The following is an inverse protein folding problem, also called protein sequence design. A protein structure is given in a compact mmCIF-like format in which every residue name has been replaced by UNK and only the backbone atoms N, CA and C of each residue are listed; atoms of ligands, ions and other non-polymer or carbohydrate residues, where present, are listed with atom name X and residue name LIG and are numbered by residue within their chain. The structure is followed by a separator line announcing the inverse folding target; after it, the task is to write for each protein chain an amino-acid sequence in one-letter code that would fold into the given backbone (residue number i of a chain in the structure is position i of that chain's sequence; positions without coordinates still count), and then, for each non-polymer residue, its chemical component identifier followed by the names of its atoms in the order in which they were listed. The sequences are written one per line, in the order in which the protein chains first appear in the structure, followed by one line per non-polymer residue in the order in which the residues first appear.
data_IF_297551745700
#
_entry.id   IF_297551745700
#
_cell.length_a   1.000
_cell.length_b   1.000
_cell.length_c   1.000
_cell.angle_alpha   90.00
_cell.angle_beta   90.00
_cell.angle_gamma   90.00
#
_symmetry.space_group_name_H-M   'P 1'
#
loop_
_entity.id
_entity.type
_entity.pdbx_description
1 polymer ?
#
# COMPACT_ATOMS: atom_id res chain seq x y z
N UNK A 1 -31.95 24.35 -26.21
CA UNK A 1 -31.46 24.12 -24.32
C UNK A 1 -30.92 22.71 -23.93
N UNK A 2 -29.65 22.73 -24.73
CA UNK A 2 -28.79 21.22 -24.97
C UNK A 2 -27.21 21.53 -23.96
N UNK A 3 -27.05 22.25 -23.44
CA UNK A 3 -25.73 22.56 -22.67
C UNK A 3 -25.60 22.48 -21.29
N UNK A 4 -27.02 22.16 -20.14
CA UNK A 4 -26.81 22.03 -18.90
C UNK A 4 -27.28 19.89 -18.58
N UNK A 5 -27.21 19.13 -19.46
CA UNK A 5 -27.36 18.10 -19.07
C UNK A 5 -26.14 17.08 -19.06
N UNK A 6 -24.90 18.07 -19.91
CA UNK A 6 -23.79 17.29 -20.46
C UNK A 6 -23.11 17.63 -19.12
N UNK A 7 -22.98 18.29 -18.66
CA UNK A 7 -21.87 19.09 -17.56
C UNK A 7 -22.45 17.98 -16.15
N UNK A 8 -23.60 17.69 -15.59
CA UNK A 8 -24.26 16.70 -14.92
C UNK A 8 -23.60 15.34 -15.08
N UNK A 9 -23.77 14.52 -16.21
CA UNK A 9 -22.99 13.81 -16.29
C UNK A 9 -21.22 13.49 -16.02
N UNK A 10 -20.68 14.69 -16.36
CA UNK A 10 -18.91 14.68 -16.19
C UNK A 10 -18.70 14.51 -14.17
N UNK A 11 -19.70 15.52 -13.78
CA UNK A 11 -19.28 15.82 -12.24
C UNK A 11 -19.51 14.35 -11.54
N UNK A 12 -20.56 13.53 -12.20
CA UNK A 12 -21.10 12.06 -11.62
C UNK A 12 -19.30 11.18 -11.55
N UNK A 13 -19.14 11.18 -13.36
CA UNK A 13 -18.84 10.21 -13.30
C UNK A 13 -17.10 10.44 -12.73
N UNK A 14 -16.63 11.77 -11.86
CA UNK A 14 -15.44 12.17 -11.09
C UNK A 14 -15.76 11.40 -9.94
N UNK A 15 -16.52 11.48 -9.71
CA UNK A 15 -16.38 11.61 -7.67
C UNK A 15 -16.78 9.87 -7.74
N UNK A 16 -17.25 9.29 -8.83
CA UNK A 16 -17.38 7.54 -8.69
C UNK A 16 -16.21 7.13 -8.82
N UNK A 17 -14.77 8.00 -9.85
CA UNK A 17 -13.19 6.99 -9.69
C UNK A 17 -12.85 7.45 -8.68
N UNK A 18 -12.90 8.60 -7.53
CA UNK A 18 -12.30 8.84 -6.13
C UNK A 18 -13.06 7.65 -5.46
N UNK A 19 -14.59 7.64 -5.60
CA UNK A 19 -14.61 6.79 -4.33
C UNK A 19 -14.45 5.62 -4.71
N UNK A 20 -14.26 4.77 -5.85
CA UNK A 20 -13.56 3.25 -6.49
C UNK A 20 -12.11 3.03 -6.10
N UNK A 21 -11.63 4.12 -6.02
CA UNK A 21 -10.03 4.18 -5.68
C UNK A 21 -9.85 3.63 -3.79
N UNK A 22 -10.67 4.48 -3.46
CA UNK A 22 -10.38 4.43 -1.98
C UNK A 22 -10.84 2.96 -1.19
N UNK A 23 -12.10 2.55 -2.11
CA UNK A 23 -12.66 1.20 -1.58
C UNK A 23 -11.74 0.01 -1.77
N UNK A 24 -10.58 0.26 -3.07
CA UNK A 24 -9.73 -1.30 -3.02
C UNK A 24 -8.35 -1.13 -2.18
N UNK A 25 -8.68 -0.09 -2.09
CA UNK A 25 -6.86 0.61 -0.68
C UNK A 25 -7.35 -0.58 0.40
N UNK A 26 -8.50 -0.44 0.84
CA UNK A 26 -8.83 -1.56 1.69
C UNK A 26 -8.42 -3.18 1.60
N UNK A 27 -8.15 -3.53 0.69
CA UNK A 27 -8.24 -4.86 0.18
C UNK A 27 -6.79 -5.72 -0.22
N UNK A 28 -6.07 -4.29 -0.70
CA UNK A 28 -4.58 -4.92 -0.86
C UNK A 28 -3.54 -6.31 -0.17
N UNK A 29 -3.89 -6.21 0.95
CA UNK A 29 -3.20 -7.37 1.71
C UNK A 29 -4.24 -8.50 1.88
N UNK A 30 -5.03 -9.02 1.20
CA UNK A 30 -6.26 -10.10 1.02
C UNK A 30 -5.29 -11.55 1.11
N UNK A 31 -4.07 -11.53 -0.01
CA UNK A 31 -3.20 -13.15 0.11
C UNK A 31 -2.67 -12.59 1.44
N UNK A 32 -2.30 -11.62 1.95
CA UNK A 32 -1.16 -11.71 3.03
C UNK A 32 -1.67 -12.06 4.23
N UNK A 33 -3.22 -11.91 4.61
CA UNK A 33 -4.06 -12.08 5.50
C UNK A 33 -4.39 -13.58 5.51
N UNK A 34 -4.72 -13.85 4.09
CA UNK A 34 -5.15 -15.44 3.89
C UNK A 34 -4.10 -16.64 4.37
N UNK A 35 -2.65 -16.46 3.73
CA UNK A 35 -1.33 -16.88 4.53
C UNK A 35 -1.20 -16.84 5.58
N UNK A 36 -1.13 -15.68 6.46
CA UNK A 36 -1.04 -15.80 7.82
C UNK A 36 0.14 -15.42 7.71
N UNK A 37 0.78 -14.19 7.08
CA UNK A 37 1.91 -13.62 6.70
C UNK A 37 2.80 -12.77 7.82
N UNK A 38 2.12 -12.96 9.17
CA UNK A 38 2.81 -11.70 10.17
C UNK A 38 4.16 -11.80 10.64
N UNK A 39 4.18 -13.25 10.55
CA UNK A 39 5.82 -13.82 11.28
C UNK A 39 6.37 -13.45 10.48
N UNK A 40 6.57 -13.67 9.35
CA UNK A 40 7.59 -13.54 7.94
C UNK A 40 7.40 -12.22 8.19
N UNK A 41 6.62 -11.23 8.21
CA UNK A 41 7.03 -9.47 8.29
C UNK A 41 8.38 -8.95 9.50
N UNK A 42 7.90 -10.22 10.46
CA UNK A 42 8.58 -9.61 11.42
C UNK A 42 10.48 -9.90 11.14
N UNK A 43 10.16 -10.86 10.45
CA UNK A 43 11.63 -11.84 10.63
C UNK A 43 12.19 -10.54 9.55
N UNK A 44 11.72 -9.84 8.35
CA UNK A 44 11.96 -9.17 7.25
C UNK A 44 12.35 -7.97 7.41
N UNK A 45 11.68 -7.64 8.84
CA UNK A 45 11.77 -5.89 8.93
C UNK A 45 13.40 -5.23 8.65
N UNK A 46 14.64 -6.00 8.12
CA UNK A 46 16.08 -5.27 8.19
C UNK A 46 16.43 -5.62 6.59
N UNK A 47 15.11 -6.46 5.97
CA UNK A 47 15.31 -6.38 4.32
C UNK A 47 15.67 -5.45 3.76
N UNK A 48 16.19 -5.34 2.33
CA UNK A 48 16.40 -4.09 1.29
C UNK A 48 16.73 -4.49 0.01
N UNK A 49 15.59 -3.66 -0.89
CA UNK A 49 15.55 -3.15 -2.08
C UNK A 49 14.13 -4.89 -1.94
N UNK A 50 13.45 -4.29 -3.53
CA UNK A 50 12.22 -5.11 -3.41
C UNK A 50 12.48 -6.61 -3.50
N UNK A 51 13.91 -6.77 -4.34
CA UNK A 51 13.75 -8.58 -4.38
C UNK A 51 14.48 -9.18 -3.10
N UNK A 52 15.32 -8.24 -2.35
CA UNK A 52 15.44 -8.90 -1.67
C UNK A 52 14.63 -9.42 0.08
N UNK A 53 13.70 -8.27 0.10
CA UNK A 53 12.01 -8.18 0.65
C UNK A 53 11.48 -9.31 0.18
N UNK A 54 11.40 -9.68 -1.01
CA UNK A 54 10.33 -10.61 -1.31
C UNK A 54 10.91 -12.01 -1.11
N UNK A 55 12.36 -11.96 -1.09
CA UNK A 55 13.25 -13.10 -1.17
C UNK A 55 12.97 -13.50 0.53
N UNK A 56 13.37 -12.48 0.97
CA UNK A 56 13.24 -12.71 2.97
C UNK A 56 11.85 -13.18 3.16
N UNK A 57 10.95 -12.51 2.60
CA UNK A 57 9.56 -13.22 2.82
C UNK A 57 9.31 -14.83 2.62
N UNK A 58 9.21 -14.84 1.43
CA UNK A 58 9.48 -16.01 0.90
C UNK A 58 10.13 -17.57 1.81
N UNK A 59 11.59 -16.86 1.90
CA UNK A 59 12.09 -17.63 2.57
C UNK A 59 11.70 -18.22 4.14
N UNK A 60 11.25 -17.19 4.65
CA UNK A 60 10.31 -16.86 5.88
C UNK A 60 8.92 -17.62 6.09
N UNK A 61 8.79 -17.85 5.09
CA UNK A 61 7.42 -18.67 4.93
C UNK A 61 6.88 -18.74 3.45
N UNK A 62 7.25 -19.89 2.58
CA UNK A 62 6.97 -20.34 1.32
C UNK A 62 5.42 -19.90 0.60
N UNK A 63 4.41 -20.06 1.51
CA UNK A 63 3.07 -19.70 1.22
C UNK A 63 2.89 -18.00 1.06
N UNK A 64 3.86 -17.46 1.62
CA UNK A 64 3.66 -15.75 1.46
C UNK A 64 3.93 -15.61 0.22
N UNK A 65 4.65 -16.44 -0.63
CA UNK A 65 5.54 -15.37 -1.91
C UNK A 65 4.71 -14.56 -2.84
N UNK A 66 3.26 -15.09 -3.11
CA UNK A 66 1.93 -14.22 -3.40
C UNK A 66 1.80 -12.71 -2.77
N UNK A 67 1.43 -12.95 -1.37
CA UNK A 67 1.55 -12.07 -0.47
C UNK A 67 2.90 -10.78 -0.67
N UNK A 68 3.87 -11.11 -1.03
CA UNK A 68 5.17 -10.54 -1.13
C UNK A 68 5.33 -9.79 -2.56
N UNK A 69 4.76 -10.68 -3.14
CA UNK A 69 5.17 -9.70 -4.54
C UNK A 69 3.44 -9.00 -4.50
N UNK A 70 2.44 -9.08 -4.27
CA UNK A 70 1.52 -7.77 -3.56
C UNK A 70 1.91 -6.58 -3.02
N UNK A 71 2.92 -6.63 -1.92
CA UNK A 71 3.34 -5.68 -1.46
C UNK A 71 3.86 -4.53 -2.11
N UNK A 72 4.59 -5.06 -3.18
CA UNK A 72 5.26 -4.39 -3.75
C UNK A 72 4.46 -3.45 -5.44
N UNK A 73 2.81 -4.04 -5.49
CA UNK A 73 2.19 -3.50 -6.94
C UNK A 73 1.51 -2.12 -6.99
N UNK A 74 2.25 -1.51 -7.76
CA UNK A 74 1.21 -0.31 -8.47
C UNK A 74 -0.39 -0.30 -8.12
N UNK A 75 -0.91 -1.53 -9.05
CA UNK A 75 -2.31 -1.55 -8.51
C UNK A 75 -2.72 -0.87 -7.21
N UNK A 76 -2.28 -1.18 -5.98
CA UNK A 76 -2.58 -1.02 -4.86
C UNK A 76 -2.23 0.38 -4.49
N UNK A 77 -1.13 1.13 -5.26
CA UNK A 77 -1.13 2.63 -4.20
C UNK A 77 -2.37 3.55 -5.04
N UNK A 78 -2.85 4.59 -4.10
CA UNK A 78 -3.53 5.60 -4.49
C UNK A 78 -3.00 6.73 -4.67
N UNK A 79 -3.39 7.54 -5.77
CA UNK A 79 -2.85 9.03 -6.53
C UNK A 79 -3.70 9.62 -4.81
N UNK A 80 -2.55 10.10 -4.69
CA UNK A 80 -3.09 11.58 -3.52
C UNK A 80 -1.97 12.61 -3.33
N UNK A 81 -2.52 14.04 -4.40
CA UNK A 81 -2.14 15.05 -4.36
C UNK A 81 -0.80 15.04 -5.25
N UNK A 82 -1.13 14.06 -6.46
CA UNK A 82 -0.10 13.83 -8.09
C UNK A 82 0.91 12.78 -7.30
N UNK A 83 0.76 12.08 -6.37
CA UNK A 83 1.73 11.31 -5.76
C UNK A 83 1.07 10.07 -5.78
N UNK A 84 1.86 8.85 -5.59
CA UNK A 84 1.15 7.68 -5.23
C UNK A 84 1.48 6.91 -4.11
N UNK A 85 0.62 6.53 -3.23
CA UNK A 85 1.54 6.42 -1.74
C UNK A 85 0.05 4.75 -1.65
N UNK A 86 1.37 4.04 -0.53
CA UNK A 86 0.46 3.16 0.05
C UNK A 86 -0.19 3.61 1.04
N UNK A 87 -2.29 2.68 1.21
CA UNK A 87 -2.72 3.46 2.21
C UNK A 87 -2.76 2.50 3.16
N UNK A 88 -2.35 2.70 4.62
CA UNK A 88 -2.12 2.25 5.65
C UNK A 88 -3.21 2.74 6.71
N UNK A 89 -3.19 1.79 7.91
CA UNK A 89 -3.57 1.77 9.21
C UNK A 89 -2.65 1.79 10.15
N UNK A 90 -1.54 3.10 10.86
CA UNK A 90 -1.47 2.93 12.38
C UNK A 90 -1.69 1.80 13.05
N UNK A 91 -2.77 1.99 13.68
CA UNK A 91 -3.32 0.57 14.04
C UNK A 91 -3.36 -0.68 14.21
N UNK A 92 -3.29 -0.60 12.59
CA UNK A 92 -3.02 -2.31 12.56
C UNK A 92 -1.54 -2.72 12.25
N UNK A 93 -1.00 -3.76 13.07
CA UNK A 93 0.48 -3.70 13.20
C UNK A 93 1.14 -4.63 11.96
N UNK A 94 -0.06 -5.27 11.14
CA UNK A 94 0.77 -5.85 10.35
C UNK A 94 0.93 -4.95 8.85
N UNK A 95 -0.67 -3.62 8.74
CA UNK A 95 0.35 -2.29 7.93
C UNK A 95 1.38 -1.99 8.18
N UNK A 96 1.43 -1.81 9.26
CA UNK A 96 2.32 -1.04 9.82
C UNK A 96 3.69 -1.52 9.50
N UNK A 97 4.15 -3.32 9.65
CA UNK A 97 5.12 -3.80 9.07
C UNK A 97 5.24 -3.78 7.81
N UNK A 98 3.99 -3.51 6.97
CA UNK A 98 4.18 -4.03 5.22
C UNK A 98 4.58 -2.59 4.93
N UNK A 99 4.12 -1.53 5.64
CA UNK A 99 4.55 -0.26 5.18
C UNK A 99 6.16 -0.17 5.04
N UNK A 100 6.55 -1.00 6.64
CA UNK A 100 7.62 -0.46 6.34
C UNK A 100 8.63 -1.57 5.82
N UNK A 101 8.42 -2.64 5.56
CA UNK A 101 8.59 -3.65 4.28
C UNK A 101 8.96 -3.14 2.91
N UNK A 102 7.95 -2.27 2.56
CA UNK A 102 7.71 -1.50 1.41
C UNK A 102 8.95 -0.55 1.36
N UNK A 103 8.84 0.34 1.98
CA UNK A 103 10.00 1.25 2.38
C UNK A 103 11.34 0.57 2.15
N UNK A 104 11.79 -0.55 2.96
CA UNK A 104 12.99 -0.84 3.05
C UNK A 104 13.12 -1.65 1.10
N UNK A 105 11.90 -1.57 0.72
CA UNK A 105 12.06 -2.40 -0.54
C UNK A 105 12.56 -1.30 -1.63
N UNK A 106 12.09 -0.24 -1.38
CA UNK A 106 12.79 1.22 -2.15
C UNK A 106 13.99 1.59 -1.17
N UNK A 107 14.75 0.72 -0.42
CA UNK A 107 15.76 1.23 -0.14
C UNK A 107 15.72 2.68 0.61
N UNK A 108 14.59 2.85 1.79
CA UNK A 108 14.54 3.82 2.39
C UNK A 108 14.77 2.90 3.61
N UNK A 109 15.33 3.77 5.12
CA UNK A 109 15.38 3.28 6.15
C UNK A 109 14.09 2.62 7.13
N UNK A 110 13.06 3.78 7.32
CA UNK A 110 12.19 3.58 7.51
C UNK A 110 10.80 3.86 6.98
N UNK A 111 9.88 2.83 7.18
CA UNK A 111 8.41 3.26 6.55
C UNK A 111 7.59 3.55 7.79
N UNK A 112 6.16 4.46 7.86
CA UNK A 112 5.68 4.47 8.83
C UNK A 112 4.20 5.15 8.26
N UNK A 113 3.45 4.19 9.16
CA UNK A 113 2.24 4.78 8.71
C UNK A 113 1.49 6.54 9.23
N UNK A 114 1.49 7.59 8.45
CA UNK A 114 1.43 8.59 8.80
C UNK A 114 -0.01 9.37 8.20
N UNK A 115 -0.64 10.43 9.02
CA UNK A 115 -1.55 11.18 8.39
C UNK A 115 -1.21 11.83 6.93
N UNK A 116 -1.54 12.37 6.06
CA UNK A 116 -1.75 13.13 5.10
C UNK A 116 -3.53 13.63 4.87
N UNK A 117 -3.06 14.88 5.41
CA UNK A 117 -4.27 15.46 5.15
C UNK A 117 -5.57 14.79 6.02
N UNK A 118 -6.39 14.14 5.23
CA UNK A 118 -7.52 12.94 5.69
C UNK A 118 -7.21 11.69 5.41
N UNK A 119 -6.00 11.42 4.56
CA UNK A 119 -5.61 10.22 3.89
C UNK A 119 -4.40 9.33 5.05
N UNK A 120 -3.94 8.24 5.81
CA UNK A 120 -3.27 7.62 6.42
C UNK A 120 -2.55 7.22 5.15
N UNK A 121 -1.38 7.43 5.08
CA UNK A 121 -0.20 6.70 3.82
C UNK A 121 0.51 6.32 4.74
N UNK A 122 1.29 4.91 4.06
CA UNK A 122 2.72 5.08 4.32
C UNK A 122 3.80 5.88 3.52
N UNK A 123 4.14 6.25 4.51
CA UNK A 123 5.69 7.25 4.27
C UNK A 123 6.58 6.67 4.57
N UNK A 124 8.04 6.98 3.49
CA UNK A 124 9.56 6.42 3.43
C UNK A 124 10.34 7.89 3.76
N UNK A 125 10.66 6.91 5.04
CA UNK A 125 12.19 8.00 5.02
C UNK A 125 13.78 7.62 5.32
N UNK A 126 14.33 8.24 4.63
CA UNK A 126 15.79 7.84 4.51
C UNK A 126 16.22 9.27 5.50
N UNK A 127 15.94 8.84 6.82
CA UNK A 127 16.89 9.98 7.28
C UNK A 127 18.45 9.80 7.23
N UNK A 128 19.13 10.65 6.63
CA UNK A 128 20.85 11.48 6.35
C UNK A 128 21.04 11.38 7.89
#
# INVERSE_FOLDING_TARGET
MLKAKFFILFVTIFSITEALSVTNSKYWLLSCNLSGCSFAFSTCMTCLGESGCKTCITLSKPDCSTCADDIFKKEYMVPIFGKEYLVCDPSDPIQSKVCHIYCRGQFAQIGQCERLDDYLVCKCSSKS
#
